data_IF_870705129762
#
_entry.id   IF_870705129762
#
_cell.length_a   1.000
_cell.length_b   1.000
_cell.length_c   1.000
_cell.angle_alpha   90.00
_cell.angle_beta   90.00
_cell.angle_gamma   90.00
#
_symmetry.space_group_name_H-M   'P 1'
#
loop_
_entity.id
_entity.type
_entity.pdbx_description
1 polymer ?
#
# COMPACT_ATOMS: atom_id res chain seq x y z
N UNK A 1 17.70 -16.56 -13.17
CA UNK A 1 16.96 -16.48 -11.57
C UNK A 1 15.98 -14.50 -11.03
N UNK A 2 14.21 -15.06 -11.52
CA UNK A 2 13.92 -14.05 -11.23
C UNK A 2 13.09 -13.69 -10.05
N UNK A 3 13.07 -12.43 -9.45
CA UNK A 3 11.91 -12.72 -8.39
C UNK A 3 12.36 -12.68 -6.95
N UNK A 4 13.44 -11.67 -6.94
CA UNK A 4 13.47 -11.07 -5.65
C UNK A 4 12.96 -9.62 -5.78
N UNK A 5 11.97 -9.82 -4.97
CA UNK A 5 11.38 -8.39 -4.56
C UNK A 5 12.29 -7.88 -3.57
N UNK A 6 12.57 -6.78 -4.52
CA UNK A 6 14.04 -5.73 -3.92
C UNK A 6 12.50 -4.50 -2.92
N UNK A 7 12.75 -4.68 -1.62
CA UNK A 7 12.26 -3.46 -0.92
C UNK A 7 13.35 -2.43 -0.94
N UNK A 8 12.54 -1.53 -0.44
CA UNK A 8 13.40 -0.11 -0.38
C UNK A 8 14.48 -0.29 0.58
N UNK A 9 15.76 0.54 0.24
CA UNK A 9 16.51 0.54 1.03
C UNK A 9 16.60 1.39 2.30
N UNK A 10 16.46 1.16 3.59
CA UNK A 10 16.92 1.46 4.84
C UNK A 10 16.75 2.94 5.22
N UNK A 11 17.28 3.66 4.20
CA UNK A 11 17.74 5.17 4.50
C UNK A 11 16.98 5.60 2.94
N UNK A 12 15.97 4.91 2.72
CA UNK A 12 14.84 5.75 2.12
C UNK A 12 14.27 5.51 2.16
N UNK A 13 13.47 4.61 3.70
CA UNK A 13 12.09 4.44 3.85
C UNK A 13 11.33 5.88 4.31
N UNK A 14 11.92 6.85 5.14
CA UNK A 14 11.44 8.18 5.61
C UNK A 14 10.62 8.94 4.40
N UNK A 15 11.46 8.53 3.96
CA UNK A 15 11.30 9.22 2.44
C UNK A 15 10.14 9.07 1.82
N UNK A 16 10.07 7.81 1.01
CA UNK A 16 8.65 7.14 0.83
C UNK A 16 7.41 6.90 1.52
N UNK A 17 8.03 6.81 2.40
CA UNK A 17 6.75 6.70 3.50
C UNK A 17 5.88 8.16 4.16
N UNK A 18 6.60 9.20 4.06
CA UNK A 18 6.55 10.21 3.66
C UNK A 18 5.48 10.86 2.38
N UNK A 19 5.98 9.83 1.24
CA UNK A 19 5.85 10.08 -0.25
C UNK A 19 3.96 9.58 -0.07
N UNK A 20 4.06 8.22 0.30
CA UNK A 20 3.04 7.66 0.28
C UNK A 20 1.63 8.07 1.63
N UNK A 21 1.98 9.02 2.61
CA UNK A 21 0.90 9.55 3.51
C UNK A 21 0.77 11.20 2.64
N UNK A 22 1.50 11.62 1.90
CA UNK A 22 1.03 12.56 1.17
C UNK A 22 0.22 12.58 0.03
N UNK A 23 0.64 11.15 -0.60
CA UNK A 23 -0.45 10.67 -1.46
C UNK A 23 -1.82 10.71 -1.01
N UNK A 24 -2.22 9.68 0.22
CA UNK A 24 -3.12 9.30 0.70
C UNK A 24 -4.40 10.47 1.48
N UNK A 25 -3.56 11.41 1.65
CA UNK A 25 -4.14 12.86 1.79
C UNK A 25 -4.70 13.62 0.80
N UNK A 26 -3.72 13.54 -0.21
CA UNK A 26 -4.38 14.01 -1.27
C UNK A 26 -5.77 13.44 -1.85
N UNK A 27 -5.97 12.29 -1.56
CA UNK A 27 -6.98 11.59 -2.06
C UNK A 27 -7.86 11.24 -0.87
N UNK A 28 -7.73 12.22 0.12
CA UNK A 28 -8.88 13.00 1.30
C UNK A 28 -9.19 11.58 2.33
N UNK A 29 -7.88 10.97 2.50
CA UNK A 29 -8.10 9.03 2.72
C UNK A 29 -8.94 8.29 2.28
N UNK A 30 -9.24 8.50 1.03
CA UNK A 30 -10.34 7.76 0.46
C UNK A 30 -11.12 7.92 0.67
N UNK A 31 -11.72 9.14 1.57
CA UNK A 31 -12.86 9.13 2.01
C UNK A 31 -13.91 10.01 0.56
N UNK A 32 -15.46 9.89 1.09
CA UNK A 32 -16.33 10.50 -0.24
C UNK A 32 -16.72 9.39 -1.80
N UNK A 33 -15.75 8.55 -1.96
CA UNK A 33 -15.20 7.91 -3.27
C UNK A 33 -16.57 6.54 -3.30
N UNK A 34 -16.92 6.45 -4.71
CA UNK A 34 -18.00 4.98 -5.07
C UNK A 34 -16.74 3.52 -4.80
N UNK A 35 -17.55 2.78 -4.39
CA UNK A 35 -17.23 1.75 -4.26
C UNK A 35 -16.03 1.22 -5.44
N UNK A 36 -16.33 1.14 -6.40
CA UNK A 36 -15.10 0.88 -7.65
C UNK A 36 -14.06 1.78 -7.57
N UNK A 37 -14.50 3.28 -7.07
CA UNK A 37 -13.36 4.43 -7.06
C UNK A 37 -12.36 4.39 -5.73
N UNK A 38 -13.18 3.67 -4.53
CA UNK A 38 -12.49 3.13 -3.68
C UNK A 38 -11.09 2.08 -3.28
N UNK A 39 -12.30 1.12 -4.19
CA UNK A 39 -11.22 -0.14 -4.85
C UNK A 39 -9.68 0.16 -5.45
N UNK A 40 -10.40 1.01 -6.73
CA UNK A 40 -8.85 1.21 -7.74
C UNK A 40 -8.06 2.15 -6.56
N UNK A 41 -8.09 3.43 -5.95
CA UNK A 41 -7.30 4.13 -5.70
C UNK A 41 -7.07 3.19 -3.80
N UNK A 42 -7.47 2.11 -3.41
CA UNK A 42 -6.86 1.19 -2.66
C UNK A 42 -5.81 0.51 -3.13
N UNK A 43 -6.03 -0.01 -4.15
CA UNK A 43 -5.01 -1.04 -4.86
C UNK A 43 -3.48 -0.07 -5.05
N UNK A 44 -4.01 1.47 -5.65
CA UNK A 44 -2.54 2.12 -5.60
C UNK A 44 -1.64 1.98 -4.27
N UNK A 45 -2.30 2.46 -3.46
CA UNK A 45 -1.97 3.31 -2.35
C UNK A 45 -1.57 1.96 -1.44
N UNK A 46 -2.16 0.66 -1.65
CA UNK A 46 -1.28 -0.06 -1.20
C UNK A 46 -0.50 -1.04 -1.47
N UNK A 47 0.31 -0.70 -2.75
CA UNK A 47 1.45 -0.83 -3.81
C UNK A 47 2.42 -0.05 -3.09
N UNK A 48 2.25 1.09 -3.07
CA UNK A 48 2.94 2.54 -2.36
C UNK A 48 3.36 1.82 -1.19
N UNK A 49 2.68 1.45 0.19
CA UNK A 49 3.11 0.95 1.21
C UNK A 49 3.86 -0.18 0.93
N UNK A 50 3.27 -1.02 0.09
CA UNK A 50 4.35 -2.25 0.27
C UNK A 50 5.33 -2.60 -0.13
N UNK A 51 5.75 -1.59 -0.76
CA UNK A 51 7.35 -1.24 -1.34
C UNK A 51 7.84 -0.25 -0.55
N UNK A 52 7.29 0.58 0.63
CA UNK A 52 8.24 0.83 1.34
C UNK A 52 8.72 0.27 2.86
N UNK A 53 7.85 -1.04 2.91
CA UNK A 53 8.08 -2.08 3.46
C UNK A 53 8.95 -2.24 5.20
N UNK A 54 8.51 -0.66 5.93
CA UNK A 54 9.30 -0.09 6.83
C UNK A 54 9.97 -1.43 8.33
N UNK A 55 9.34 -1.99 8.61
CA UNK A 55 9.78 -3.02 9.27
C UNK A 55 10.51 -4.01 9.24
N UNK A 56 10.94 -5.05 9.97
CA UNK A 56 11.81 -6.27 9.82
C UNK A 56 11.38 -7.16 9.60
N UNK A 57 10.37 -7.60 10.62
CA UNK A 57 9.13 -8.56 10.40
C UNK A 57 7.79 -7.74 11.26
N UNK A 58 6.55 -8.54 10.22
CA UNK A 58 5.02 -8.02 10.64
C UNK A 58 4.52 -6.77 9.92
N UNK A 59 5.09 -6.63 8.51
CA UNK A 59 4.64 -5.83 7.76
C UNK A 59 2.99 -6.02 7.62
N UNK A 60 2.71 -6.99 6.90
CA UNK A 60 1.49 -7.09 6.32
C UNK A 60 0.67 -7.55 8.03
N UNK A 61 0.96 -7.32 8.64
CA UNK A 61 0.12 -7.42 10.37
C UNK A 61 -0.26 -5.83 9.87
N UNK A 62 0.48 -5.34 10.03
CA UNK A 62 0.53 -4.15 10.70
C UNK A 62 -0.29 -3.09 9.40
N UNK A 63 -0.14 -3.76 8.40
CA UNK A 63 -0.71 -2.85 7.05
C UNK A 63 -2.27 -3.34 6.94
N UNK A 64 -2.66 -4.85 7.56
CA UNK A 64 -4.04 -4.94 7.39
C UNK A 64 -4.87 -3.99 8.56
N UNK A 65 -4.03 -3.84 9.57
CA UNK A 65 -4.72 -2.75 10.83
C UNK A 65 -4.44 -1.25 9.74
N UNK A 66 -3.78 -0.94 9.40
CA UNK A 66 -3.98 0.65 8.99
C UNK A 66 -4.88 0.55 7.75
N UNK A 67 -5.01 -0.29 7.13
CA UNK A 67 -5.47 -0.49 5.73
C UNK A 67 -7.54 -0.66 6.51
N UNK A 68 -7.52 -1.60 6.87
CA UNK A 68 -8.78 -1.38 8.03
C UNK A 68 -9.47 0.13 8.53
N UNK A 69 -8.31 0.94 9.35
CA UNK A 69 -8.59 1.64 9.65
C UNK A 69 -9.19 2.76 8.87
N UNK A 70 -8.31 3.06 7.63
CA UNK A 70 -8.20 4.15 6.49
C UNK A 70 -9.72 3.27 6.23
N UNK A 71 -9.96 2.31 5.45
CA UNK A 71 -11.22 1.52 4.55
C UNK A 71 -12.51 2.10 5.53
N UNK A 72 -12.53 2.04 6.96
CA UNK A 72 -12.99 2.13 7.75
C UNK A 72 -13.95 3.40 8.01
N UNK A 73 -12.77 4.41 7.96
CA UNK A 73 -13.16 6.13 8.06
C UNK A 73 -13.52 6.50 6.54
N UNK A 74 -13.63 5.59 5.70
CA UNK A 74 -13.90 6.05 4.47
C UNK A 74 -15.29 5.20 3.89
N UNK A 75 -15.91 5.00 4.95
CA UNK A 75 -17.15 4.16 4.80
C UNK A 75 -17.15 2.77 4.21
N UNK A 76 -16.05 1.63 4.76
CA UNK A 76 -15.91 0.62 4.15
C UNK A 76 -15.26 -0.27 5.01
N UNK A 77 -15.48 -1.55 4.66
CA UNK A 77 -15.09 -2.28 5.75
C UNK A 77 -14.24 -3.55 4.82
N UNK A 78 -12.91 -4.19 5.10
CA UNK A 78 -12.25 -4.94 4.79
C UNK A 78 -12.23 -6.60 5.33
N UNK A 79 -12.11 -7.33 4.72
CA UNK A 79 -12.29 -8.57 5.45
C UNK A 79 -11.30 -9.90 4.36
N UNK A 80 -9.91 -9.70 5.18
CA UNK A 80 -9.10 -10.54 4.95
C UNK A 80 -9.10 -11.65 4.76
N UNK A 81 -9.83 -12.28 5.20
CA UNK A 81 -10.24 -14.06 6.10
C UNK A 81 -10.41 -14.92 4.65
N UNK A 82 -10.40 -14.30 3.28
CA UNK A 82 -10.48 -14.85 2.42
C UNK A 82 -9.40 -15.16 1.29
N UNK A 83 -8.51 -13.90 1.95
CA UNK A 83 -7.18 -13.54 1.17
C UNK A 83 -5.88 -14.69 1.32
N UNK A 84 -5.74 -15.64 0.47
CA UNK A 84 -4.22 -16.54 0.68
C UNK A 84 -3.39 -15.70 0.25
N UNK A 85 -2.38 -16.27 1.36
CA UNK A 85 -1.18 -15.59 1.15
C UNK A 85 -0.59 -15.45 -0.02
N UNK A 86 -0.40 -16.59 -1.36
CA UNK A 86 -0.22 -16.56 -2.75
C UNK A 86 -1.20 -15.84 -3.79
N UNK A 87 -2.35 -15.64 -3.20
CA UNK A 87 -3.01 -14.53 -4.09
C UNK A 87 -2.42 -13.20 -3.99
N UNK A 88 -1.99 -12.25 -2.69
CA UNK A 88 -1.86 -11.19 -2.03
C UNK A 88 -0.26 -11.11 -3.25
N UNK A 89 0.15 -12.45 -3.02
CA UNK A 89 2.04 -12.26 -3.18
C UNK A 89 1.84 -12.23 -5.04
N UNK A 90 1.30 -13.03 -5.39
CA UNK A 90 0.49 -12.34 -7.11
C UNK A 90 0.05 -11.43 -7.61
N UNK A 91 -0.73 -11.08 -6.93
CA UNK A 91 -0.96 -9.59 -6.94
C UNK A 91 0.02 -7.98 -6.97
N UNK A 92 0.29 -8.55 -5.58
CA UNK A 92 1.40 -7.32 -5.21
C UNK A 92 2.94 -7.50 -6.50
N UNK A 93 3.17 -8.83 -6.66
CA UNK A 93 4.17 -8.63 -7.58
C UNK A 93 3.29 -8.08 -9.18
N UNK A 94 2.52 -8.15 -9.72
CA UNK A 94 1.85 -7.83 -10.62
C UNK A 94 1.88 -6.11 -10.74
N UNK A 95 1.21 -5.48 -9.53
CA UNK A 95 1.48 -4.01 -9.82
C UNK A 95 2.76 -3.39 -9.39
N UNK A 96 3.69 -4.21 -8.67
CA UNK A 96 4.79 -3.88 -8.76
C UNK A 96 6.42 -3.87 -9.80
N UNK A 97 5.77 -4.78 -10.59
CA UNK A 97 6.69 -5.17 -11.72
C UNK A 97 6.00 -5.05 -12.29
N UNK A 98 4.99 -5.01 -13.41
CA UNK A 98 4.50 -5.06 -14.30
C UNK A 98 3.43 -4.01 -14.17
N UNK A 99 2.93 -3.26 -13.32
CA UNK A 99 2.51 -2.03 -13.38
C UNK A 99 1.21 -2.42 -13.57
N UNK A 100 0.27 -3.58 -13.45
CA UNK A 100 -0.93 -4.26 -13.41
C UNK A 100 -1.30 -4.30 -12.18
N UNK A 101 -2.43 -3.23 -12.20
CA UNK A 101 -3.20 -3.35 -10.99
C UNK A 101 -4.65 -3.80 -10.88
N UNK A 102 -4.97 -4.76 -11.93
CA UNK A 102 -6.10 -5.42 -12.00
C UNK A 102 -6.13 -6.59 -11.05
N UNK A 103 -5.31 -7.69 -10.66
CA UNK A 103 -5.34 -8.73 -9.49
C UNK A 103 -5.56 -7.91 -8.37
N UNK A 104 -4.93 -6.65 -7.46
CA UNK A 104 -5.36 -6.14 -6.37
C UNK A 104 -6.55 -6.07 -6.90
N UNK A 105 -6.68 -5.11 -7.89
CA UNK A 105 -8.55 -4.64 -7.59
C UNK A 105 -9.73 -5.86 -7.37
N UNK A 106 -8.93 -6.93 -8.53
CA UNK A 106 -10.11 -8.31 -8.20
C UNK A 106 -9.80 -8.32 -7.06
N UNK A 107 -8.94 -8.53 -6.47
CA UNK A 107 -8.50 -9.19 -4.62
C UNK A 107 -9.25 -8.36 -3.75
N UNK A 108 -9.55 -6.68 -3.82
CA UNK A 108 -10.14 -6.03 -3.20
C UNK A 108 -11.64 -6.06 -3.58
N UNK A 109 -12.03 -6.31 -4.60
CA UNK A 109 -13.45 -6.46 -4.68
C UNK A 109 -14.04 -8.09 -3.94
N UNK A 110 -13.48 -8.71 -3.84
CA UNK A 110 -13.58 -9.51 -3.17
C UNK A 110 -14.00 -9.17 -1.50
N UNK A 111 -13.25 -8.31 -0.95
CA UNK A 111 -13.31 -8.60 0.49
C UNK A 111 -13.64 -6.77 1.32
N UNK A 112 -14.14 -5.90 0.16
CA UNK A 112 -14.88 -4.47 0.18
C UNK A 112 -16.44 -4.53 0.79
N UNK A 113 -16.82 -4.03 1.47
CA UNK A 113 -17.94 -4.48 1.86
C UNK A 113 -18.27 -3.01 2.49
N UNK A 114 -19.05 -2.71 2.66
CA UNK A 114 -20.24 -1.41 3.61
C UNK A 114 -19.62 -1.38 5.09
N UNK A 115 -19.25 -0.38 5.65
CA UNK A 115 -18.57 -0.63 7.33
C UNK A 115 -19.89 -0.55 7.61
N UNK A 116 -19.86 -0.80 9.11
CA UNK A 116 -20.87 -0.85 10.14
C UNK A 116 -20.77 0.51 10.97
N UNK A 117 -21.70 1.45 10.83
CA UNK A 117 -21.95 2.64 11.44
C UNK A 117 -21.18 2.77 12.87
N UNK A 118 -20.47 3.70 13.17
CA UNK A 118 -19.76 3.89 14.53
C UNK A 118 -20.41 3.61 15.39
N UNK A 119 -22.12 3.93 15.66
CA UNK A 119 -23.20 3.77 16.87
C UNK A 119 -23.69 2.66 16.98
N UNK A 120 -23.57 1.46 16.00
CA UNK A 120 -23.58 -0.03 15.63
C UNK A 120 -22.99 -0.67 16.30
N UNK A 121 -21.25 0.00 16.44
CA UNK A 121 -20.10 -1.27 16.57
C UNK A 121 -20.42 -1.89 18.35
N UNK A 122 -20.81 -2.61 18.63
CA UNK A 122 -21.05 -3.57 19.88
C UNK A 122 -19.73 -4.32 20.05
N UNK A 123 -19.55 -4.99 21.23
CA UNK A 123 -18.46 -5.52 21.79
C UNK A 123 -18.43 -7.09 20.87
N UNK A 124 -19.85 -7.40 20.22
CA UNK A 124 -19.38 -8.95 19.48
C UNK A 124 -18.97 -8.47 17.73
N UNK A 125 -19.03 -6.95 17.70
CA UNK A 125 -18.62 -6.61 15.91
C UNK A 125 -17.30 -6.05 16.62
N UNK A 126 -16.83 -5.58 17.52
CA UNK A 126 -15.22 -6.09 18.03
C UNK A 126 -14.71 -7.58 17.80
N UNK A 127 -15.48 -8.03 18.33
CA UNK A 127 -14.91 -9.98 18.67
C UNK A 127 -14.90 -10.04 16.87
N UNK A 128 -15.48 -9.81 15.84
CA UNK A 128 -15.91 -10.22 14.47
C UNK A 128 -14.80 -9.46 13.92
N UNK A 129 -14.46 -8.00 14.23
CA UNK A 129 -13.07 -7.56 13.97
C UNK A 129 -12.10 -7.83 13.71
N UNK A 130 -11.63 -8.70 14.90
CA UNK A 130 -10.70 -9.23 15.12
C UNK A 130 -10.01 -10.33 13.87
N UNK A 131 -11.29 -11.18 13.95
CA UNK A 131 -11.43 -12.02 13.33
C UNK A 131 -11.18 -11.73 11.54
N UNK A 132 -11.35 -10.75 11.44
CA UNK A 132 -11.44 -10.06 10.06
C UNK A 132 -9.88 -9.45 9.58
N UNK A 133 -9.10 -9.34 10.54
CA UNK A 133 -7.99 -8.94 10.40
C UNK A 133 -6.92 -10.01 10.04
N UNK A 134 -7.52 -11.78 10.37
CA UNK A 134 -6.87 -12.54 10.36
C UNK A 134 -6.53 -13.07 8.81
N UNK A 135 -5.22 -13.48 8.38
CA UNK A 135 -5.25 -14.19 7.14
C UNK A 135 -5.37 -15.61 7.63
N UNK A 136 -6.06 -16.49 6.89
CA UNK A 136 -6.27 -18.37 6.67
C UNK A 136 -5.05 -19.17 6.89
N UNK A 137 -4.07 -18.43 6.44
CA UNK A 137 -2.67 -19.22 6.18
C UNK A 137 -1.51 -18.42 7.41
N UNK A 138 -1.22 -18.88 8.40
CA UNK A 138 -0.48 -18.57 9.39
C UNK A 138 1.27 -18.27 8.90
N UNK A 139 1.66 -17.41 9.39
CA UNK A 139 3.21 -16.55 9.16
C UNK A 139 4.39 -17.57 9.33
N UNK A 140 3.79 -18.68 10.09
CA UNK A 140 4.65 -19.63 10.20
C UNK A 140 4.77 -20.33 9.07
N UNK A 141 3.81 -20.86 8.08
CA UNK A 141 3.81 -21.79 6.94
C UNK A 141 5.00 -21.22 5.74
N UNK A 142 5.02 -19.71 5.89
CA UNK A 142 5.62 -18.95 4.52
C UNK A 142 7.12 -19.18 5.16
N UNK A 143 7.43 -19.39 6.44
CA UNK A 143 8.86 -19.52 7.43
C UNK A 143 9.87 -20.83 6.98
N UNK A 144 8.83 -21.79 6.27
CA UNK A 144 9.46 -23.52 6.26
C UNK A 144 10.14 -23.43 4.82
N UNK A 145 10.26 -22.37 3.91
CA UNK A 145 11.31 -22.57 3.10
C UNK A 145 12.37 -22.29 3.40
N UNK A 146 13.62 -23.33 3.26
CA UNK A 146 15.50 -23.33 3.39
C UNK A 146 15.89 -21.79 3.18
N UNK A 147 16.41 -21.33 3.28
CA UNK A 147 17.21 -20.34 2.87
C UNK A 147 18.59 -21.15 2.86
N UNK A 148 18.95 -21.03 1.04
CA UNK A 148 19.91 -21.56 0.32
C UNK A 148 20.86 -20.65 -0.32
N UNK A 149 21.74 -19.53 -0.37
CA UNK A 149 22.10 -19.66 -2.17
C UNK A 149 23.46 -17.91 -1.59
N UNK A 150 24.13 -17.89 -2.22
CA UNK A 150 25.37 -16.79 -1.87
C UNK A 150 24.97 -15.38 -2.33
N UNK A 151 25.66 -14.45 -1.46
CA UNK A 151 25.39 -12.79 -1.96
C UNK A 151 26.09 -12.42 -3.32
N UNK A 152 25.43 -12.24 -4.06
CA UNK A 152 25.71 -11.07 -5.99
C UNK A 152 25.48 -9.64 -5.80
N UNK A 153 26.08 -9.05 -6.09
CA UNK A 153 26.30 -7.39 -6.50
C UNK A 153 25.10 -7.00 -6.85
N UNK A 154 24.62 -5.66 -6.62
CA UNK A 154 23.46 -4.80 -6.67
C UNK A 154 23.48 -4.95 -8.01
N UNK A 155 22.02 -4.55 -8.83
CA UNK A 155 21.63 -4.28 -9.96
C UNK A 155 20.89 -3.12 -9.87
N UNK A 156 20.14 -2.34 -10.78
CA UNK A 156 19.83 -1.05 -10.87
C UNK A 156 18.08 -0.69 -10.41
N UNK A 157 18.35 0.49 -10.14
CA UNK A 157 16.83 1.30 -9.72
C UNK A 157 15.76 1.18 -10.30
N UNK A 158 14.78 0.48 -9.99
CA UNK A 158 13.37 0.66 -10.02
C UNK A 158 12.40 2.17 -9.18
N UNK A 159 12.48 2.75 -9.74
CA UNK A 159 12.34 4.42 -9.25
C UNK A 159 10.65 4.32 -8.98
N UNK A 160 10.25 4.50 -7.72
CA UNK A 160 9.28 5.52 -7.00
C UNK A 160 8.05 6.15 -8.49
N UNK A 161 7.15 5.90 -8.83
CA UNK A 161 6.86 7.24 -10.03
C UNK A 161 6.13 8.44 -8.98
N UNK A 162 7.43 9.42 -9.23
CA UNK A 162 6.86 11.08 -8.77
C UNK A 162 6.72 11.53 -9.78
N UNK A 163 5.23 12.15 -9.96
CA UNK A 163 4.62 12.78 -10.96
C UNK A 163 5.33 14.30 -10.45
N UNK A 164 6.06 15.28 -11.27
CA UNK A 164 6.93 16.04 -11.03
C UNK A 164 6.41 17.12 -10.48
N UNK A 165 7.09 17.85 -9.77
CA UNK A 165 7.57 19.24 -9.02
C UNK A 165 8.02 20.02 -10.49
N UNK A 166 6.84 20.85 -10.53
CA UNK A 166 7.50 22.20 -11.72
C UNK A 166 8.16 23.07 -10.86
N UNK A 167 9.17 23.12 -11.13
CA UNK A 167 10.48 24.11 -10.56
C UNK A 167 9.81 25.41 -11.08
N UNK A 168 9.17 26.11 -11.18
CA UNK A 168 8.82 27.94 -12.02
C UNK A 168 10.39 28.48 -11.41
N UNK A 169 10.92 28.70 -12.24
CA UNK A 169 12.30 29.70 -12.05
C UNK A 169 11.81 30.87 -11.66
N UNK A 170 12.48 31.73 -11.17
CA UNK A 170 12.07 33.27 -10.79
C UNK A 170 12.79 33.66 -11.63
N UNK A 171 11.83 34.86 -12.41
CA UNK A 171 12.24 35.64 -13.84
C UNK A 171 13.37 36.76 -12.75
N UNK A 172 14.45 37.38 -13.82
CA UNK A 172 15.43 37.99 -13.47
C UNK A 172 15.08 39.26 -14.07
N UNK A 173 14.29 40.40 -13.41
CA UNK A 173 13.93 41.52 -13.78
C UNK A 173 15.00 42.72 -13.60
N UNK A 174 16.13 42.61 -14.25
CA UNK A 174 17.30 43.23 -14.71
C UNK A 174 16.40 45.20 -14.60
N UNK A 175 17.35 46.28 -13.84
CA UNK A 175 16.20 47.67 -13.45
C UNK A 175 16.72 48.32 -14.50
N UNK A 176 15.92 48.90 -15.62
CA UNK A 176 15.76 50.13 -16.28
C UNK A 176 17.11 51.28 -15.91
N UNK A 177 17.64 52.15 -17.41
CA UNK A 177 18.58 52.96 -16.93
C UNK A 177 18.04 53.37 -18.02
N UNK A 178 17.90 55.23 -17.54
CA UNK A 178 17.31 55.89 -18.11
C UNK A 178 18.65 56.86 -18.41
N UNK A 179 19.16 57.20 -19.62
CA UNK A 179 19.14 59.10 -20.28
C UNK A 179 19.48 58.62 -21.93
#
# INVERSE_FOLDING_TARGET
MEGAQFFLPVSMISRAAGYAERELRADHELRGMSREQFIDRLAYHYDQLNYVHPFRAGNGRTQRVFWNRVARDAGWQLDWREIHGATNDHASRAASEQRDFRPLREMFDQIVSKATPQGERDAAWRAAEHARLSFPTSASEAVRRPQSGPLGAPQARTTMHMPGQSHRAPGNDGPGVSR
#
